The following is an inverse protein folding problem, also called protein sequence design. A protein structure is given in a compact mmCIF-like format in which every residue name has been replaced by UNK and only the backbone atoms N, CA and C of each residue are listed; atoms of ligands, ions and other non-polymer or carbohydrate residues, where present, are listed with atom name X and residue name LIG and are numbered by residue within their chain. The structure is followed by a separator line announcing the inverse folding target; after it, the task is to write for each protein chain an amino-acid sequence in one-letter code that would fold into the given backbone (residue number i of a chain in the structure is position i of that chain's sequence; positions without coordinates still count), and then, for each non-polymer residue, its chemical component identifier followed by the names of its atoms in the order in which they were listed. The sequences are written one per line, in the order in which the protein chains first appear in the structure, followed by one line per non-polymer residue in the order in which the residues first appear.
data_IF_572827871606
#
_entry.id   IF_572827871606
#
_cell.length_a   1.000
_cell.length_b   1.000
_cell.length_c   1.000
_cell.angle_alpha   90.00
_cell.angle_beta   90.00
_cell.angle_gamma   90.00
#
_symmetry.space_group_name_H-M   'P 1'
#
loop_
_entity.id
_entity.type
_entity.pdbx_description
1 polymer ?
#
# COMPACT_ATOMS: atom_id res chain seq x y z
N UNK A 1 -4.80 -15.43 -10.90
CA UNK A 1 -6.03 -14.24 -11.70
C UNK A 1 -5.96 -13.14 -10.72
N UNK A 2 -6.54 -13.45 -9.17
CA UNK A 2 -7.15 -11.77 -8.60
C UNK A 2 -5.86 -10.91 -8.62
N UNK A 3 -4.68 -11.69 -8.26
CA UNK A 3 -3.53 -10.67 -8.19
C UNK A 3 -2.52 -10.09 -9.46
N UNK A 4 -3.21 -10.57 -10.59
CA UNK A 4 -2.97 -10.06 -12.20
C UNK A 4 -3.89 -8.88 -12.59
N UNK A 5 -5.05 -9.31 -11.91
CA UNK A 5 -5.89 -8.38 -11.92
C UNK A 5 -5.70 -7.23 -11.56
N UNK A 6 -5.29 -7.36 -9.84
CA UNK A 6 -5.08 -6.03 -9.16
C UNK A 6 -4.03 -5.51 -9.79
N UNK A 7 -2.71 -6.20 -10.35
CA UNK A 7 -1.61 -5.17 -10.79
C UNK A 7 -1.94 -4.55 -11.98
N UNK A 8 -2.85 -5.26 -12.64
CA UNK A 8 -3.15 -4.35 -14.02
C UNK A 8 -4.11 -3.36 -13.89
N UNK A 9 -5.00 -3.44 -12.87
CA UNK A 9 -6.11 -2.33 -12.24
C UNK A 9 -5.23 -1.26 -11.86
N UNK A 10 -4.31 -1.55 -11.00
CA UNK A 10 -3.43 -0.62 -10.59
C UNK A 10 -2.53 0.14 -11.44
N UNK A 11 -2.00 -0.57 -12.51
CA UNK A 11 -1.61 0.00 -13.32
C UNK A 11 -2.35 1.03 -14.18
N UNK A 12 -3.62 0.48 -14.65
CA UNK A 12 -4.23 1.49 -15.51
C UNK A 12 -5.13 2.26 -14.90
N UNK A 13 -4.87 2.52 -13.69
CA UNK A 13 -5.69 3.25 -12.97
C UNK A 13 -4.54 4.72 -12.72
N UNK A 14 -3.14 4.29 -12.93
CA UNK A 14 -2.37 5.46 -12.55
C UNK A 14 -2.29 5.87 -14.32
N UNK A 15 -2.39 5.47 -14.82
CA UNK A 15 -2.40 6.29 -16.78
C UNK A 15 -3.42 6.51 -17.24
N UNK A 16 -4.59 6.86 -16.75
CA UNK A 16 -5.70 6.56 -17.48
C UNK A 16 -6.16 7.04 -18.46
N UNK A 17 -5.58 8.31 -19.26
CA UNK A 17 -5.22 8.82 -19.87
C UNK A 17 -4.21 8.09 -21.69
N UNK A 18 -3.80 6.99 -21.03
CA UNK A 18 -2.64 6.11 -21.63
C UNK A 18 -3.59 5.23 -22.48
N UNK A 19 -4.40 4.45 -21.11
CA UNK A 19 -4.94 3.28 -21.51
C UNK A 19 -6.84 3.73 -22.08
N UNK A 20 -7.08 4.76 -22.12
CA UNK A 20 -8.37 5.14 -22.55
C UNK A 20 -8.45 5.09 -24.28
N UNK A 21 -6.63 5.25 -24.52
CA UNK A 21 -6.84 5.07 -26.03
C UNK A 21 -6.20 3.47 -26.73
N UNK A 22 -6.87 2.59 -26.68
CA UNK A 22 -6.75 1.37 -27.76
C UNK A 22 -6.35 0.39 -27.16
N UNK A 23 -5.00 -0.46 -27.56
CA UNK A 23 -5.42 -2.16 -27.80
C UNK A 23 -4.17 -2.04 -26.44
N UNK A 24 -3.65 -1.24 -25.73
CA UNK A 24 -2.99 -0.78 -24.56
C UNK A 24 -2.67 -1.75 -23.42
N UNK A 25 -4.02 -2.25 -23.28
CA UNK A 25 -4.59 -2.95 -21.61
C UNK A 25 -4.15 -3.93 -22.04
N UNK A 26 -4.35 -4.73 -23.41
CA UNK A 26 -4.28 -6.52 -23.84
C UNK A 26 -2.39 -6.56 -24.12
N UNK A 27 -1.42 -5.37 -24.68
CA UNK A 27 -0.04 -5.44 -24.38
C UNK A 27 0.45 -4.92 -23.17
N UNK A 28 -0.12 -4.85 -22.20
CA UNK A 28 0.42 -4.97 -20.50
C UNK A 28 -0.29 -6.19 -20.25
N UNK A 29 -1.12 -7.08 -20.21
CA UNK A 29 -1.49 -8.47 -19.84
C UNK A 29 -0.45 -9.48 -20.53
N UNK A 30 -0.08 -8.95 -21.91
CA UNK A 30 1.10 -9.74 -22.54
C UNK A 30 2.02 -9.67 -22.37
N UNK A 31 2.45 -8.50 -21.65
CA UNK A 31 4.09 -8.39 -20.81
C UNK A 31 4.00 -8.85 -19.44
N UNK A 32 2.99 -8.68 -18.89
CA UNK A 32 3.38 -8.94 -17.23
C UNK A 32 3.28 -10.55 -17.50
N UNK A 33 2.56 -11.03 -18.27
CA UNK A 33 2.12 -12.66 -18.61
C UNK A 33 3.63 -13.31 -18.85
N UNK A 34 4.45 -12.64 -19.72
CA UNK A 34 5.58 -12.99 -20.47
C UNK A 34 6.72 -12.90 -19.55
N UNK A 35 6.73 -11.56 -18.63
CA UNK A 35 7.77 -11.29 -17.46
C UNK A 35 7.01 -12.63 -16.35
N UNK A 36 5.97 -12.78 -16.35
CA UNK A 36 5.33 -13.87 -14.96
C UNK A 36 5.75 -15.37 -15.75
N UNK A 37 6.18 -15.79 -16.80
CA UNK A 37 6.68 -17.24 -17.63
C UNK A 37 8.15 -16.86 -17.75
N UNK A 38 8.64 -16.45 -17.30
CA UNK A 38 10.41 -16.16 -17.27
C UNK A 38 10.63 -16.44 -15.91
N UNK A 39 9.96 -15.28 -15.03
CA UNK A 39 10.59 -15.71 -13.80
C UNK A 39 10.16 -16.97 -13.24
N UNK A 40 8.91 -17.60 -13.18
CA UNK A 40 8.29 -19.33 -12.99
C UNK A 40 9.38 -20.22 -13.72
N UNK A 41 10.05 -20.04 -15.29
CA UNK A 41 10.96 -21.00 -15.35
C UNK A 41 12.48 -20.84 -15.07
N UNK A 42 12.83 -19.54 -14.53
CA UNK A 42 14.02 -19.76 -13.05
C UNK A 42 13.30 -20.75 -11.96
N UNK A 43 12.37 -20.55 -11.60
CA UNK A 43 11.75 -21.25 -10.79
C UNK A 43 11.56 -22.90 -10.53
N UNK A 44 11.77 -23.34 -11.78
CA UNK A 44 11.16 -24.68 -12.39
C UNK A 44 12.91 -25.35 -12.75
N UNK A 45 13.66 -25.29 -12.34
CA UNK A 45 15.57 -25.48 -12.81
C UNK A 45 15.37 -26.07 -11.65
N UNK A 46 16.43 -26.92 -11.67
CA UNK A 46 17.05 -28.15 -10.45
C UNK A 46 17.13 -27.04 -9.73
N UNK A 47 18.00 -26.10 -9.22
CA UNK A 47 18.41 -25.22 -8.20
C UNK A 47 16.76 -24.35 -8.14
N UNK A 48 15.24 -24.76 -8.73
CA UNK A 48 14.34 -23.26 -8.47
C UNK A 48 14.27 -23.26 -7.11
N UNK A 49 13.89 -24.35 -6.24
CA UNK A 49 13.51 -24.42 -5.18
C UNK A 49 14.37 -23.39 -4.20
N UNK A 50 15.20 -23.30 -3.91
CA UNK A 50 16.07 -22.12 -3.62
C UNK A 50 15.89 -20.82 -3.78
N UNK A 51 15.32 -20.30 -5.25
CA UNK A 51 15.16 -19.50 -5.44
C UNK A 51 13.55 -19.24 -4.91
N UNK A 52 12.76 -20.07 -5.22
CA UNK A 52 11.51 -20.15 -4.42
C UNK A 52 11.57 -19.53 -3.31
N UNK A 53 12.28 -20.57 -2.39
CA UNK A 53 12.06 -20.14 -1.05
C UNK A 53 12.55 -18.79 -0.42
N UNK A 54 13.92 -18.20 -1.09
CA UNK A 54 14.13 -17.08 -1.32
C UNK A 54 13.17 -16.38 -1.50
N UNK A 55 12.36 -16.18 -2.39
CA UNK A 55 11.38 -15.38 -3.15
C UNK A 55 10.24 -15.78 -2.60
N UNK A 56 9.74 -16.39 -1.55
CA UNK A 56 8.45 -16.49 -0.96
C UNK A 56 9.01 -15.39 0.52
N UNK A 57 10.10 -16.05 1.23
CA UNK A 57 10.69 -15.69 2.52
C UNK A 57 10.84 -13.91 2.40
N UNK A 58 11.62 -13.78 1.27
CA UNK A 58 11.79 -11.61 0.59
C UNK A 58 11.07 -11.29 0.23
N UNK A 59 9.77 -11.75 -0.60
CA UNK A 59 9.05 -10.97 -1.38
C UNK A 59 7.74 -10.96 -0.90
N UNK A 60 7.72 -12.48 -0.23
CA UNK A 60 6.02 -11.84 0.69
C UNK A 60 6.45 -12.21 2.05
N UNK A 61 7.44 -11.19 2.19
CA UNK A 61 7.90 -10.49 3.71
C UNK A 61 6.36 -10.20 4.30
N UNK A 62 6.46 -10.65 5.60
CA UNK A 62 5.30 -10.50 6.45
C UNK A 62 5.49 -8.86 7.24
N UNK A 63 7.00 -8.97 7.08
CA UNK A 63 7.46 -7.63 7.96
C UNK A 63 7.18 -6.76 7.06
N UNK A 64 7.41 -6.63 5.50
CA UNK A 64 6.56 -5.07 4.88
C UNK A 64 5.41 -5.08 5.15
N UNK A 65 4.59 -6.42 5.11
CA UNK A 65 3.68 -6.29 4.91
C UNK A 65 2.68 -5.66 6.36
N UNK A 66 3.23 -6.03 7.80
CA UNK A 66 2.59 -5.34 8.85
C UNK A 66 3.43 -4.38 9.25
N UNK A 67 4.53 -3.54 8.44
CA UNK A 67 4.97 -2.51 8.41
C UNK A 67 3.25 -1.61 7.89
N UNK A 68 3.17 -1.81 6.82
CA UNK A 68 2.04 -0.97 5.82
C UNK A 68 0.51 -1.33 6.26
N UNK A 69 0.50 -2.41 6.94
CA UNK A 69 -0.44 -2.65 8.28
C UNK A 69 -1.04 -1.62 9.45
N UNK A 70 0.25 -1.13 10.08
CA UNK A 70 0.19 -0.24 11.01
C UNK A 70 0.32 1.06 10.09
N UNK A 71 0.88 1.50 9.17
CA UNK A 71 0.26 2.79 8.52
C UNK A 71 -1.02 2.85 8.20
N UNK A 72 -1.46 2.03 7.57
CA UNK A 72 -2.29 2.14 7.31
C UNK A 72 -3.62 2.24 8.49
N UNK A 73 -3.54 1.86 9.25
CA UNK A 73 -3.79 1.89 10.88
C UNK A 73 -4.17 3.23 10.97
N UNK A 74 -3.12 3.97 10.84
CA UNK A 74 -3.14 5.67 11.28
C UNK A 74 -3.67 6.07 10.53
N UNK A 75 -4.27 5.80 9.34
CA UNK A 75 -5.13 6.34 8.86
C UNK A 75 -6.53 5.69 8.82
N UNK A 76 -6.65 4.91 9.53
CA UNK A 76 -8.04 4.35 9.41
C UNK A 76 -9.74 4.97 10.23
N UNK A 77 -9.14 5.73 11.13
CA UNK A 77 -10.18 7.25 11.18
C UNK A 77 -10.91 7.70 9.84
N UNK A 78 -9.65 7.84 8.81
CA UNK A 78 -10.04 8.73 7.24
C UNK A 78 -10.72 8.21 6.97
N UNK A 79 -10.34 6.82 6.98
CA UNK A 79 -10.90 5.50 6.17
C UNK A 79 -12.36 5.44 5.76
N UNK A 80 -12.75 5.49 7.83
CA UNK A 80 -13.95 5.19 8.11
C UNK A 80 -15.01 6.55 7.90
N UNK A 81 -14.50 7.73 7.77
CA UNK A 81 -15.66 8.93 7.38
C UNK A 81 -15.68 8.40 6.16
N UNK A 82 -14.61 8.66 5.14
CA UNK A 82 -14.99 8.15 3.54
C UNK A 82 -15.63 6.87 3.35
N UNK A 83 -16.15 5.93 4.27
CA UNK A 83 -16.83 4.67 3.94
C UNK A 83 -18.42 4.95 4.32
N UNK A 84 -18.36 6.18 5.51
CA UNK A 84 -19.16 6.82 5.99
C UNK A 84 -20.19 7.54 4.79
N UNK A 85 -19.67 8.36 4.10
CA UNK A 85 -19.73 8.96 3.06
C UNK A 85 -20.49 7.63 1.93
N UNK A 86 -19.40 7.05 1.76
CA UNK A 86 -19.96 6.25 0.14
C UNK A 86 -21.33 5.40 0.76
N UNK A 87 -21.46 4.97 1.95
CA UNK A 87 -22.77 4.39 2.22
C UNK A 87 -23.75 5.04 2.46
N UNK A 88 -23.56 5.84 3.21
CA UNK A 88 -25.14 6.93 3.76
C UNK A 88 -25.42 6.67 5.09
N UNK A 89 -24.68 5.36 5.88
CA UNK A 89 -25.03 5.09 7.15
C UNK A 89 -24.18 4.71 7.72
N UNK A 90 -23.88 5.66 9.04
CA UNK A 90 -22.53 4.79 10.12
C UNK A 90 -22.78 3.08 10.20
N UNK A 91 -21.64 2.56 9.61
CA UNK A 91 -20.98 1.23 10.33
C UNK A 91 -21.09 0.94 11.64
N UNK A 92 -21.50 0.05 12.36
CA UNK A 92 -21.69 -0.37 13.80
C UNK A 92 -20.07 0.00 14.41
N UNK A 93 -20.24 1.06 15.62
CA UNK A 93 -19.02 1.06 16.61
C UNK A 93 -18.07 0.05 16.66
N UNK A 94 -18.38 -1.21 16.66
CA UNK A 94 -17.65 -2.01 16.77
C UNK A 94 -16.25 -2.00 15.92
N UNK A 95 -17.16 -2.36 14.88
CA UNK A 95 -16.45 -2.07 13.33
C UNK A 95 -14.78 -1.17 13.54
N UNK A 96 -15.49 -0.09 13.76
CA UNK A 96 -14.29 0.93 14.02
C UNK A 96 -13.56 0.73 15.19
N UNK A 97 -13.92 -0.01 16.15
CA UNK A 97 -12.95 0.01 17.75
C UNK A 97 -11.73 -1.41 16.85
N UNK A 98 -12.15 -2.78 16.16
CA UNK A 98 -11.59 -3.04 15.76
C UNK A 98 -10.31 -2.96 14.65
N UNK A 99 -10.63 -2.09 13.66
CA UNK A 99 -9.94 -1.65 12.36
C UNK A 99 -8.64 -0.40 13.20
N UNK A 100 -9.20 0.07 14.27
CA UNK A 100 -8.84 0.91 14.79
C UNK A 100 -7.43 0.13 16.13
N UNK A 101 -7.66 -0.21 16.74
CA UNK A 101 -7.35 -1.05 17.81
C UNK A 101 -6.83 -2.47 17.46
N UNK A 102 -8.21 -3.36 17.28
CA UNK A 102 -7.48 -4.68 16.74
C UNK A 102 -6.41 -4.88 16.03
N UNK A 103 -6.83 -4.65 15.05
CA UNK A 103 -5.98 -4.80 13.56
C UNK A 103 -4.26 -4.19 14.16
N UNK A 104 -4.18 -3.01 14.81
CA UNK A 104 -3.02 -2.62 15.15
C UNK A 104 -1.92 -3.54 16.14
N UNK A 105 -3.14 -3.37 17.26
CA UNK A 105 -2.46 -4.66 17.50
C UNK A 105 -2.29 -5.83 17.76
N UNK A 106 -2.72 -6.68 16.95
CA UNK A 106 -2.59 -8.01 16.24
C UNK A 106 -0.98 -7.47 15.72
N UNK A 107 -0.62 -6.86 14.41
CA UNK A 107 0.15 -6.31 13.83
C UNK A 107 1.38 -6.19 14.30
N UNK A 108 1.31 -5.39 15.74
CA UNK A 108 2.02 -5.63 16.33
C UNK A 108 2.52 -6.50 17.18
N UNK A 109 1.88 -7.38 17.75
CA UNK A 109 2.07 -8.57 17.99
C UNK A 109 2.71 -9.50 17.38
N UNK A 110 2.02 -9.92 16.45
CA UNK A 110 2.89 -10.85 14.85
C UNK A 110 3.98 -10.12 14.60
N UNK A 111 4.78 -8.67 14.45
CA UNK A 111 5.80 -7.83 13.80
C UNK A 111 6.80 -8.53 15.63
N UNK A 112 6.54 -7.97 16.50
CA UNK A 112 7.63 -8.64 17.52
C UNK A 112 7.58 -9.94 17.49
N UNK A 113 6.55 -10.62 18.01
CA UNK A 113 6.99 -12.32 17.26
C UNK A 113 7.52 -12.74 16.68
N UNK A 114 7.50 -12.21 15.19
CA UNK A 114 8.42 -12.24 13.85
C UNK A 114 9.96 -11.88 14.23
N UNK A 115 10.02 -10.62 14.57
CA UNK A 115 11.37 -10.32 15.36
C UNK A 115 12.05 -11.42 16.09
N UNK A 116 11.56 -11.67 17.07
CA UNK A 116 11.52 -12.75 18.43
C UNK A 116 12.57 -14.10 17.39
N UNK A 117 11.46 -14.33 16.60
CA UNK A 117 11.89 -15.74 16.08
C UNK A 117 12.33 -15.42 14.35
N UNK A 118 13.15 -13.93 14.21
CA UNK A 118 13.96 -13.90 13.62
C UNK A 118 15.25 -15.09 13.34
N UNK A 119 15.05 -15.65 12.37
CA UNK A 119 16.24 -17.02 12.48
C UNK A 119 16.53 -16.50 10.57
N UNK A 120 18.12 -16.32 10.69
CA UNK A 120 18.68 -16.60 9.30
C UNK A 120 18.06 -17.61 8.73
N UNK A 121 17.73 -17.19 6.81
CA UNK A 121 16.94 -17.88 6.22
C UNK A 121 18.17 -19.55 6.17
N UNK A 122 17.87 -20.40 6.85
CA UNK A 122 18.80 -21.80 6.71
C UNK A 122 17.64 -22.58 5.76
N UNK A 123 18.42 -23.35 4.71
CA UNK A 123 17.82 -24.56 3.86
C UNK A 123 18.63 -25.47 4.13
N UNK A 124 17.58 -26.77 5.04
CA UNK A 124 18.16 -27.55 5.65
C UNK A 124 19.12 -27.74 6.53
N UNK A 125 19.40 -26.57 7.40
CA UNK A 125 20.42 -26.30 8.40
C UNK A 125 21.92 -26.93 8.13
N UNK A 126 22.19 -27.51 6.81
CA UNK A 126 23.69 -27.85 5.88
C UNK A 126 24.01 -26.05 5.29
N UNK A 127 22.44 -25.78 4.53
CA UNK A 127 22.80 -24.93 3.39
C UNK A 127 23.32 -23.29 3.58
N UNK A 128 24.45 -22.65 3.85
CA UNK A 128 24.13 -21.22 4.19
C UNK A 128 23.82 -20.26 3.09
N UNK A 129 23.04 -19.76 2.68
CA UNK A 129 22.74 -18.82 1.36
C UNK A 129 24.17 -17.62 1.14
N UNK A 130 24.65 -18.01 -0.11
CA UNK A 130 25.73 -17.79 -0.44
C UNK A 130 25.56 -15.65 -0.04
N UNK A 131 26.26 -15.26 -0.31
CA UNK A 131 26.47 -13.51 0.10
C UNK A 131 25.58 -12.91 -0.90
N UNK A 132 25.56 -13.44 -2.06
CA UNK A 132 24.73 -12.95 -3.23
C UNK A 132 23.79 -13.08 -2.85
N UNK A 133 23.08 -14.17 -2.63
CA UNK A 133 21.53 -14.41 -2.33
C UNK A 133 21.14 -13.47 -0.67
N UNK A 134 21.22 -13.20 -0.29
CA UNK A 134 21.36 -12.35 0.64
C UNK A 134 21.02 -10.97 0.59
N UNK A 135 22.20 -10.65 -0.28
CA UNK A 135 22.26 -9.30 -1.19
C UNK A 135 20.84 -8.83 -2.20
N UNK A 136 20.41 -9.83 -2.83
CA UNK A 136 19.15 -10.12 -3.72
C UNK A 136 18.07 -9.96 -2.72
N UNK A 137 18.00 -11.08 -1.48
CA UNK A 137 17.20 -10.66 -0.62
C UNK A 137 16.68 -9.28 -0.30
N UNK A 138 17.65 -8.75 0.43
CA UNK A 138 17.34 -7.53 1.25
C UNK A 138 17.70 -6.35 -0.32
N UNK A 139 17.43 -6.51 -1.42
CA UNK A 139 17.04 -5.75 -2.60
C UNK A 139 15.74 -5.88 -3.19
N UNK A 140 14.92 -6.99 -3.17
CA UNK A 140 13.89 -7.01 -3.04
C UNK A 140 12.44 -6.49 -1.92
N UNK A 141 13.41 -6.68 -0.25
CA UNK A 141 12.92 -6.40 0.40
C UNK A 141 12.94 -4.95 0.66
N UNK A 142 14.18 -4.14 0.38
CA UNK A 142 14.41 -2.38 0.26
C UNK A 142 13.35 -2.14 -1.22
N UNK A 143 13.40 -2.76 -2.00
CA UNK A 143 12.84 -2.27 -3.34
C UNK A 143 11.04 -2.00 -3.00
N UNK A 144 10.67 -2.95 -2.06
CA UNK A 144 9.28 -2.56 -2.17
C UNK A 144 9.18 -1.53 -0.53
N UNK A 145 10.03 -1.77 0.46
CA UNK A 145 9.51 -0.68 1.36
C UNK A 145 10.11 0.51 1.31
N UNK A 146 10.99 0.71 0.55
CA UNK A 146 11.21 2.13 0.08
C UNK A 146 10.94 2.69 -0.76
N UNK A 147 9.72 2.09 -1.92
CA UNK A 147 9.25 2.85 -2.77
C UNK A 147 7.69 3.75 -2.15
N UNK A 148 7.51 3.14 -0.79
CA UNK A 148 6.26 4.26 0.25
C UNK A 148 7.40 5.79 0.66
N UNK A 149 8.09 5.57 1.19
CA UNK A 149 8.82 6.97 1.58
C UNK A 149 9.60 7.42 0.78
N UNK A 150 9.65 7.12 -0.33
CA UNK A 150 10.51 7.58 -2.15
C UNK A 150 9.29 8.43 -2.28
N UNK A 151 7.85 8.03 -2.15
CA UNK A 151 6.73 8.78 -3.02
C UNK A 151 6.40 9.52 -2.26
N UNK A 152 6.29 9.31 -0.70
CA UNK A 152 6.11 10.95 0.37
C UNK A 152 7.38 11.95 0.38
N UNK A 153 8.89 11.38 0.05
CA UNK A 153 9.87 12.29 0.11
C UNK A 153 9.34 12.89 -1.40
N UNK A 154 9.54 12.61 -2.33
CA UNK A 154 9.22 13.02 -3.57
C UNK A 154 7.90 13.85 -3.45
N UNK A 155 7.04 13.58 -2.97
CA UNK A 155 5.34 14.28 -2.67
C UNK A 155 6.17 15.84 -2.12
N UNK A 156 6.57 15.55 -0.83
CA UNK A 156 7.25 17.03 -0.23
C UNK A 156 8.15 17.53 -1.09
N UNK A 157 9.06 16.77 -1.75
CA UNK A 157 10.15 18.15 -2.42
C UNK A 157 9.41 18.53 -3.57
N UNK A 158 8.17 18.06 -4.26
CA UNK A 158 7.84 18.98 -5.48
C UNK A 158 6.78 19.78 -4.52
N UNK A 159 6.05 19.61 -3.60
CA UNK A 159 4.87 20.43 -3.46
C UNK A 159 5.92 21.60 -2.38
N UNK A 160 5.43 22.90 -3.22
CA UNK A 160 6.45 24.45 -2.85
C UNK A 160 5.57 24.66 -1.19
N UNK A 161 6.09 25.09 -0.36
CA UNK A 161 5.91 25.82 0.80
C UNK A 161 6.85 25.12 1.99
N UNK A 162 6.22 26.01 3.43
CA UNK A 162 7.17 25.31 4.66
C UNK A 162 6.67 23.41 4.89
N UNK A 163 7.38 23.14 5.94
CA UNK A 163 7.57 21.43 6.21
C UNK A 163 6.49 21.21 6.62
N UNK A 164 5.53 22.24 7.48
CA UNK A 164 4.18 21.56 8.07
C UNK A 164 3.14 21.77 7.18
N UNK A 165 3.18 22.75 5.80
CA UNK A 165 2.26 23.36 4.96
C UNK A 165 2.18 22.52 4.26
N UNK A 166 3.56 21.80 3.78
CA UNK A 166 3.67 20.81 3.18
C UNK A 166 2.96 19.34 3.76
N UNK A 167 3.44 18.61 5.03
CA UNK A 167 2.57 17.31 5.22
C UNK A 167 1.51 17.57 5.56
N UNK A 168 0.89 18.63 5.63
CA UNK A 168 -0.84 19.55 5.64
C UNK A 168 -1.55 18.70 4.40
N UNK A 169 -0.88 19.75 3.47
CA UNK A 169 -1.36 19.39 2.04
C UNK A 169 -1.54 17.67 1.56
N UNK A 170 -0.43 16.67 1.85
CA UNK A 170 0.02 15.77 1.64
C UNK A 170 -0.63 14.66 2.24
N UNK A 171 -0.99 14.97 3.75
CA UNK A 171 -2.34 14.65 3.98
C UNK A 171 -3.71 15.33 4.01
N UNK A 172 -3.58 16.08 2.73
CA UNK A 172 -4.82 16.77 2.66
C UNK A 172 -5.62 15.54 1.23
N UNK A 173 -6.94 15.22 1.27
CA UNK A 173 -7.66 14.31 0.28
C UNK A 173 -7.53 15.49 -0.58
N UNK A 174 -7.53 14.68 -1.93
CA UNK A 174 -7.61 15.61 -3.49
C UNK A 174 -8.89 16.41 -3.34
N UNK A 175 -8.50 17.61 -3.64
CA UNK A 175 -9.78 18.77 -3.82
C UNK A 175 -10.70 17.75 -4.95
N UNK A 176 -10.18 17.67 -5.74
CA UNK A 176 -11.61 16.83 -6.77
C UNK A 176 -12.40 15.97 -6.04
N UNK A 177 -12.62 15.67 -5.24
CA UNK A 177 -13.49 14.83 -4.33
C UNK A 177 -14.87 15.42 -3.90
N UNK A 178 -15.81 14.67 -4.30
CA UNK A 178 -17.03 16.01 -3.66
C UNK A 178 -17.16 16.09 -2.05
N UNK A 179 -17.35 17.23 -1.50
CA UNK A 179 -17.09 17.45 -0.41
C UNK A 179 -18.20 16.09 0.61
N UNK A 180 -17.98 15.91 1.37
CA UNK A 180 -18.37 14.94 2.53
C UNK A 180 -19.33 15.86 2.82
N UNK A 181 -20.89 14.58 3.04
CA UNK A 181 -22.17 15.26 3.72
C UNK A 181 -21.82 16.20 5.18
N UNK A 182 -20.69 15.39 5.85
CA UNK A 182 -20.37 15.94 7.34
C UNK A 182 -19.13 17.45 7.28
N UNK A 183 -18.96 18.10 5.82
CA UNK A 183 -18.56 18.76 5.51
C UNK A 183 -19.25 19.98 4.90
N UNK A 184 -20.71 19.36 4.25
CA UNK A 184 -21.67 20.44 4.06
C UNK A 184 -22.45 20.91 5.02
N UNK A 185 -22.24 19.98 6.35
CA UNK A 185 -23.81 20.25 7.17
C UNK A 185 -23.01 21.25 7.93
N UNK A 186 -21.66 21.43 7.77
CA UNK A 186 -21.06 22.46 8.83
C UNK A 186 -20.60 23.56 7.92
N UNK A 187 -20.76 23.82 6.79
CA UNK A 187 -20.36 24.68 6.02
C UNK A 187 -22.37 25.33 5.81
N UNK A 188 -22.92 24.97 5.88
CA UNK A 188 -24.57 25.56 5.83
C UNK A 188 -24.78 26.62 7.14
N UNK A 189 -24.30 26.57 8.53
CA UNK A 189 -24.63 27.30 9.39
C UNK A 189 -23.13 28.14 9.22
N UNK A 190 -22.44 28.40 8.03
CA UNK A 190 -21.64 29.55 7.95
C UNK A 190 -21.91 30.45 6.48
N UNK A 191 -22.93 30.12 5.67
CA UNK A 191 -23.45 30.72 4.80
C UNK A 191 -24.74 31.12 5.23
N UNK A 192 -25.37 30.54 6.23
CA UNK A 192 -26.23 31.25 6.49
C UNK A 192 -26.30 32.07 8.02
N UNK A 193 -25.18 32.15 8.36
CA UNK A 193 -24.78 33.30 9.10
C UNK A 193 -24.92 34.74 8.85
N UNK A 194 -25.40 35.42 9.85
CA UNK A 194 -26.20 36.84 9.63
C UNK A 194 -24.64 37.99 8.85
N UNK A 195 -24.51 37.26 8.06
CA UNK A 195 -23.29 38.06 7.34
C UNK A 195 -23.97 38.62 5.63
N UNK A 196 -25.05 38.21 4.87
CA UNK A 196 -25.99 38.31 4.03
C UNK A 196 -26.59 39.75 4.18
N UNK A 197 -26.12 40.56 4.92
CA UNK A 197 -26.93 42.25 4.47
C UNK A 197 -25.84 43.29 5.57
N UNK A 198 -24.62 43.51 4.37
CA UNK A 198 -24.47 44.78 3.71
C UNK A 198 -23.79 44.95 2.39
#
# INVERSE_FOLDING_TARGET
FVGLEALMTAISDMYPVVFQTGHWRKILLLVISIGGFLVGLVMVTEGGLYVFQLFDYYACSGMTLLIFAILQSICANRLYDNIEDMIGYRPSSVMKYCWQYCTPFICTATFIFSLIKFTPLKFNNVYEYPWWGYSIGWFFTLSSTLMVPLFMVYGIAVTPGTLRQRLRALCMPAEDLPMTVARKESLIPTLYGPTGLQ
#
